data_IF_080681328330
#
_entry.id   IF_080681328330
#
_cell.length_a   1.000
_cell.length_b   1.000
_cell.length_c   1.000
_cell.angle_alpha   90.00
_cell.angle_beta   90.00
_cell.angle_gamma   90.00
#
_symmetry.space_group_name_H-M   'P 1'
#
loop_
_entity.id
_entity.type
_entity.pdbx_description
1 polymer ?
#
# COMPACT_ATOMS: atom_id res chain seq x y z
N UNK A 1 63.70 -7.36 10.96
CA UNK A 1 63.55 -8.68 10.55
C UNK A 1 62.43 -9.18 10.88
N UNK A 2 62.06 -9.94 10.17
CA UNK A 2 60.84 -11.10 10.11
C UNK A 2 59.97 -10.59 10.34
N UNK A 3 58.59 -10.92 9.14
CA UNK A 3 58.39 -12.06 8.05
C UNK A 3 57.34 -11.88 7.66
N UNK A 4 57.12 -12.62 5.88
CA UNK A 4 55.85 -12.35 5.45
C UNK A 4 55.52 -13.73 5.28
N UNK A 5 54.26 -13.84 5.07
CA UNK A 5 53.69 -15.55 5.33
C UNK A 5 52.52 -15.13 4.71
N UNK A 6 52.76 -15.94 3.10
CA UNK A 6 51.49 -15.50 2.76
C UNK A 6 50.77 -17.22 2.18
N UNK A 7 49.40 -17.17 1.88
CA UNK A 7 48.51 -18.52 0.75
C UNK A 7 48.17 -19.79 2.14
N UNK A 8 47.32 -20.11 1.73
CA UNK A 8 46.40 -20.51 0.50
C UNK A 8 44.51 -19.95 0.27
N UNK A 9 44.31 -20.05 -0.61
CA UNK A 9 42.96 -19.98 -1.12
C UNK A 9 43.17 -22.16 -2.07
N UNK A 10 41.77 -22.48 -1.89
CA UNK A 10 41.23 -23.06 -2.95
C UNK A 10 39.69 -23.64 -2.59
N UNK A 11 39.13 -23.15 -3.69
CA UNK A 11 37.67 -24.25 -3.87
C UNK A 11 36.66 -23.73 -4.44
N UNK A 12 37.26 -23.73 -5.96
CA UNK A 12 35.53 -23.88 -6.87
C UNK A 12 35.40 -24.91 -7.09
N UNK A 13 34.54 -25.47 -7.09
CA UNK A 13 32.96 -26.93 -7.45
C UNK A 13 32.31 -27.34 -6.33
N UNK A 14 31.45 -28.32 -7.00
CA UNK A 14 30.50 -28.57 -7.58
C UNK A 14 29.05 -28.05 -7.19
N UNK A 15 28.16 -27.69 -8.22
CA UNK A 15 26.83 -27.79 -8.87
C UNK A 15 25.91 -29.17 -7.92
N UNK A 16 25.73 -28.24 -7.07
CA UNK A 16 24.46 -29.80 -5.81
C UNK A 16 23.20 -29.53 -6.74
N UNK A 17 23.07 -30.05 -7.91
CA UNK A 17 21.61 -30.05 -8.30
C UNK A 17 20.77 -30.61 -7.49
N UNK A 18 20.04 -30.05 -6.82
CA UNK A 18 19.06 -30.64 -5.77
C UNK A 18 17.65 -31.26 -6.39
N UNK A 19 17.49 -32.48 -6.23
CA UNK A 19 16.78 -33.21 -7.63
C UNK A 19 14.55 -32.60 -7.44
N UNK A 20 14.76 -31.20 -6.36
CA UNK A 20 13.31 -30.72 -6.04
C UNK A 20 13.05 -29.80 -6.73
N UNK A 21 14.26 -28.96 -7.57
CA UNK A 21 13.97 -28.32 -8.83
C UNK A 21 13.52 -28.78 -9.80
N UNK A 22 13.54 -30.06 -10.22
CA UNK A 22 13.05 -30.65 -11.29
C UNK A 22 11.65 -30.78 -11.35
N UNK A 23 10.91 -31.08 -10.18
CA UNK A 23 9.71 -31.15 -10.37
C UNK A 23 8.97 -30.06 -10.54
N UNK A 24 9.36 -28.95 -10.39
CA UNK A 24 8.69 -27.65 -10.40
C UNK A 24 8.65 -26.86 -11.54
N UNK A 25 9.62 -27.17 -12.03
CA UNK A 25 9.62 -27.02 -13.93
C UNK A 25 8.77 -27.44 -14.83
N UNK A 26 8.33 -28.95 -14.47
CA UNK A 26 7.19 -29.71 -15.27
C UNK A 26 5.61 -28.98 -14.53
N UNK A 27 5.97 -29.17 -13.50
CA UNK A 27 4.16 -28.79 -13.16
C UNK A 27 3.74 -27.22 -13.39
N UNK A 28 4.97 -26.28 -13.85
CA UNK A 28 4.44 -24.86 -14.84
C UNK A 28 4.22 -24.93 -16.06
N UNK A 29 5.06 -25.90 -16.70
CA UNK A 29 4.90 -26.11 -18.49
C UNK A 29 3.21 -26.87 -18.68
N UNK A 30 2.74 -27.72 -17.78
CA UNK A 30 1.84 -28.37 -17.63
C UNK A 30 0.37 -27.58 -17.74
N UNK A 31 0.64 -26.30 -16.72
CA UNK A 31 -0.35 -25.06 -16.56
C UNK A 31 -0.32 -24.40 -17.10
N UNK A 32 1.12 -23.91 -18.17
CA UNK A 32 0.89 -22.85 -19.13
C UNK A 32 0.08 -23.14 -20.54
N UNK A 33 -0.09 -25.10 -20.49
CA UNK A 33 -0.85 -25.42 -21.95
C UNK A 33 -2.47 -25.82 -21.67
N UNK A 34 -2.75 -25.96 -20.64
CA UNK A 34 -4.33 -26.09 -20.34
C UNK A 34 -4.77 -24.71 -20.53
N UNK A 35 -4.41 -23.33 -19.92
CA UNK A 35 -4.99 -21.59 -20.53
C UNK A 35 -4.81 -21.28 -21.98
N UNK A 36 -4.17 -22.29 -22.89
CA UNK A 36 -4.40 -22.02 -24.34
C UNK A 36 -5.71 -22.48 -25.36
N UNK A 37 -6.11 -23.68 -24.18
CA UNK A 37 -6.84 -24.48 -25.15
C UNK A 37 -8.72 -23.97 -24.89
N UNK A 38 -8.91 -22.62 -23.94
CA UNK A 38 -10.20 -22.16 -23.98
C UNK A 38 -10.40 -20.89 -24.58
N UNK A 39 -9.62 -20.96 -25.57
CA UNK A 39 -9.59 -19.13 -26.17
C UNK A 39 -9.76 -19.61 -27.72
N UNK A 40 -9.93 -20.54 -28.19
CA UNK A 40 -10.21 -21.43 -29.49
C UNK A 40 -12.05 -21.31 -29.67
N UNK A 41 -12.97 -20.95 -29.25
CA UNK A 41 -14.09 -21.92 -29.62
C UNK A 41 -15.50 -20.57 -30.11
N UNK A 42 -14.85 -19.66 -29.82
CA UNK A 42 -16.08 -18.52 -30.22
C UNK A 42 -15.96 -17.43 -31.20
N UNK A 43 -15.52 -17.77 -32.78
CA UNK A 43 -15.09 -17.11 -33.71
C UNK A 43 -16.20 -18.20 -34.87
N UNK A 44 -17.42 -18.81 -34.81
CA UNK A 44 -17.91 -18.99 -35.96
C UNK A 44 -19.42 -19.02 -35.71
N UNK A 45 -19.90 -18.53 -36.69
CA UNK A 45 -21.48 -18.80 -37.41
C UNK A 45 -22.32 -17.27 -36.92
N UNK A 46 -22.19 -16.51 -37.84
CA UNK A 46 -23.45 -15.57 -38.16
C UNK A 46 -23.38 -15.21 -39.56
N UNK A 47 -23.06 -15.98 -40.37
CA UNK A 47 -24.19 -16.21 -41.57
C UNK A 47 -24.64 -14.96 -42.23
N UNK A 48 -24.08 -14.62 -43.51
CA UNK A 48 -24.60 -14.20 -44.57
C UNK A 48 -25.97 -13.67 -44.79
N UNK A 49 -26.19 -12.31 -45.06
CA UNK A 49 -27.40 -12.00 -45.70
C UNK A 49 -27.12 -11.44 -47.16
N UNK A 50 -27.56 -11.44 -47.93
CA UNK A 50 -27.75 -11.37 -49.34
C UNK A 50 -27.45 -9.90 -49.81
N UNK A 51 -26.28 -9.78 -50.95
CA UNK A 51 -25.95 -8.58 -51.40
C UNK A 51 -27.31 -8.39 -52.68
N UNK A 52 -27.94 -7.21 -52.47
CA UNK A 52 -28.35 -6.87 -53.57
C UNK A 52 -28.17 -4.99 -53.65
N UNK A 53 -27.86 -5.11 -54.96
CA UNK A 53 -27.11 -3.60 -55.41
C UNK A 53 -28.22 -2.31 -55.64
N UNK A 54 -28.46 -1.24 -55.44
CA UNK A 54 -28.29 -0.19 -55.96
C UNK A 54 -28.67 1.37 -55.15
N UNK A 55 -28.28 2.65 -55.29
CA UNK A 55 -27.73 3.68 -54.65
C UNK A 55 -28.67 4.72 -54.19
N UNK A 56 -29.14 5.25 -53.27
CA UNK A 56 -30.17 6.33 -52.80
C UNK A 56 -29.38 6.80 -51.36
N UNK A 57 -29.60 7.68 -51.30
CA UNK A 57 -29.11 8.66 -50.21
C UNK A 57 -29.65 8.99 -48.86
N UNK A 58 -29.53 9.23 -47.68
CA UNK A 58 -30.11 9.76 -46.30
C UNK A 58 -28.88 9.33 -45.16
N UNK A 59 -28.41 10.18 -44.26
CA UNK A 59 -27.75 9.88 -43.14
C UNK A 59 -28.36 9.39 -42.12
N UNK A 60 -28.26 8.10 -41.79
CA UNK A 60 -29.12 7.31 -40.31
C UNK A 60 -27.61 7.90 -39.13
N UNK A 61 -28.09 8.25 -37.86
CA UNK A 61 -27.12 8.35 -36.86
C UNK A 61 -26.51 7.29 -36.43
N UNK A 62 -25.27 7.25 -36.14
CA UNK A 62 -24.62 5.85 -35.35
C UNK A 62 -24.96 5.66 -33.94
N UNK A 63 -25.55 4.73 -33.63
CA UNK A 63 -25.79 4.19 -32.23
C UNK A 63 -24.88 3.21 -31.90
N UNK A 64 -23.82 4.49 -30.79
CA UNK A 64 -22.82 3.75 -29.98
C UNK A 64 -23.00 2.66 -29.50
N UNK A 65 -23.02 1.56 -29.72
CA UNK A 65 -23.36 0.06 -28.98
C UNK A 65 -21.86 0.52 -27.83
N UNK A 66 -22.13 1.03 -26.73
CA UNK A 66 -21.12 0.89 -25.43
C UNK A 66 -21.36 -0.39 -24.90
N UNK A 67 -20.36 -1.52 -25.34
CA UNK A 67 -20.32 -2.95 -24.89
C UNK A 67 -20.22 -2.90 -23.12
N UNK A 68 -21.36 -2.89 -22.29
CA UNK A 68 -20.55 -2.69 -20.59
C UNK A 68 -19.59 -3.75 -20.44
N UNK A 69 -18.43 -3.65 -20.40
CA UNK A 69 -17.35 -4.22 -19.67
C UNK A 69 -18.01 -4.78 -18.16
N UNK A 70 -17.74 -5.74 -18.28
CA UNK A 70 -18.21 -6.45 -16.94
C UNK A 70 -16.97 -6.66 -15.99
N UNK A 71 -16.94 -6.01 -15.11
CA UNK A 71 -15.94 -5.38 -14.32
C UNK A 71 -16.17 -6.99 -13.20
N UNK A 72 -15.77 -7.82 -13.04
CA UNK A 72 -15.83 -8.26 -11.95
C UNK A 72 -15.55 -7.84 -10.96
N UNK A 73 -15.89 -7.38 -10.14
CA UNK A 73 -16.26 -6.83 -8.36
C UNK A 73 -16.03 -8.46 -7.46
N UNK A 74 -14.76 -8.67 -7.73
CA UNK A 74 -14.11 -9.31 -6.73
C UNK A 74 -14.88 -8.78 -5.41
N UNK A 75 -15.96 -9.83 -4.96
CA UNK A 75 -16.23 -10.15 -3.24
C UNK A 75 -15.39 -10.22 -2.48
N UNK A 76 -13.85 -9.31 -2.70
CA UNK A 76 -13.30 -9.38 -0.95
C UNK A 76 -14.09 -9.54 0.14
N UNK A 77 -14.24 -10.74 0.62
CA UNK A 77 -14.48 -11.39 2.16
C UNK A 77 -14.13 -9.99 3.58
N UNK A 78 -14.72 -8.84 3.59
CA UNK A 78 -14.68 -7.56 4.30
C UNK A 78 -13.74 -8.05 5.35
N UNK A 79 -12.68 -8.24 6.04
CA UNK A 79 -12.61 -9.02 7.18
C UNK A 79 -12.08 -6.76 7.36
N UNK A 80 -12.47 -7.02 8.84
CA UNK A 80 -12.51 -5.74 9.34
C UNK A 80 -11.14 -5.36 10.16
N UNK A 81 -10.39 -4.09 9.66
CA UNK A 81 -8.98 -4.00 10.06
C UNK A 81 -8.84 -3.63 11.64
N UNK A 82 -8.47 -3.91 12.29
CA UNK A 82 -7.93 -3.59 13.36
C UNK A 82 -7.17 -2.64 13.62
N UNK A 83 -6.47 -1.51 14.19
CA UNK A 83 -5.50 -0.62 15.04
C UNK A 83 -4.13 -0.99 14.48
N UNK A 84 -3.75 -0.51 12.93
CA UNK A 84 -1.90 -1.02 12.82
C UNK A 84 -1.06 -0.41 13.73
N UNK A 85 -0.43 -1.96 13.75
CA UNK A 85 0.78 -2.09 14.49
C UNK A 85 1.95 -0.80 14.54
N UNK A 86 2.36 -0.28 14.88
CA UNK A 86 3.80 0.19 14.76
C UNK A 86 5.38 -0.68 15.19
N UNK A 87 5.88 -0.81 13.71
CA UNK A 87 7.01 -1.91 14.07
C UNK A 87 8.12 -1.37 14.04
N UNK A 88 8.26 0.10 14.05
CA UNK A 88 9.83 0.87 14.35
C UNK A 88 9.17 2.19 13.92
N UNK A 89 9.94 3.24 14.93
CA UNK A 89 9.61 4.90 14.52
C UNK A 89 10.51 5.50 15.43
N UNK A 90 11.05 6.87 14.64
CA UNK A 90 11.58 7.94 15.32
C UNK A 90 10.89 8.56 15.94
N UNK A 91 11.21 8.50 18.04
CA UNK A 91 10.35 9.19 18.77
C UNK A 91 10.87 10.81 19.42
N UNK A 92 12.05 11.30 18.11
CA UNK A 92 12.66 12.27 18.63
C UNK A 92 12.77 13.34 17.18
N UNK A 93 13.12 13.99 16.83
CA UNK A 93 12.96 15.15 16.11
C UNK A 93 13.22 16.32 15.94
N UNK A 94 13.96 16.62 14.88
CA UNK A 94 14.81 18.45 14.82
C UNK A 94 13.49 18.88 13.14
N UNK A 95 12.97 20.35 13.60
CA UNK A 95 12.06 20.82 13.19
C UNK A 95 13.19 21.63 11.85
N UNK A 96 14.25 20.92 10.82
CA UNK A 96 14.83 21.51 9.66
C UNK A 96 14.46 21.11 8.53
N UNK A 97 13.82 20.32 8.51
CA UNK A 97 13.13 20.02 7.09
C UNK A 97 13.80 18.61 6.18
N UNK A 98 15.25 18.53 7.25
CA UNK A 98 15.63 17.29 6.55
C UNK A 98 14.88 15.64 6.91
N UNK A 99 14.93 14.63 5.74
CA UNK A 99 14.73 14.00 5.75
C UNK A 99 15.71 12.25 6.48
N UNK A 100 15.19 13.17 8.08
CA UNK A 100 16.31 11.75 9.09
C UNK A 100 15.08 11.38 10.02
N UNK A 101 14.07 11.17 9.48
CA UNK A 101 13.08 10.23 10.77
C UNK A 101 12.38 9.31 9.93
N UNK A 102 12.42 8.13 10.00
CA UNK A 102 11.67 6.90 9.80
C UNK A 102 10.71 6.21 10.65
N UNK A 103 8.98 5.38 10.10
CA UNK A 103 7.78 5.12 10.10
C UNK A 103 7.78 4.03 9.91
N UNK A 104 7.58 2.82 10.81
CA UNK A 104 7.05 1.79 9.87
C UNK A 104 5.94 0.81 10.65
N UNK A 105 4.84 0.31 9.72
CA UNK A 105 3.87 0.16 10.66
C UNK A 105 3.32 -1.40 9.16
N UNK A 106 2.66 -2.27 10.08
CA UNK A 106 1.70 -3.26 9.21
C UNK A 106 0.02 -2.94 9.65
N UNK A 107 -0.68 -3.51 8.48
CA UNK A 107 -2.12 -3.86 9.22
C UNK A 107 -2.67 -5.27 10.09
N UNK A 108 -3.48 -5.14 10.61
CA UNK A 108 -3.90 -6.39 11.07
C UNK A 108 -5.50 -6.03 11.14
N UNK A 109 -5.91 -7.54 11.26
CA UNK A 109 -7.21 -7.50 11.92
C UNK A 109 -7.87 -7.39 13.05
N UNK A 110 -9.27 -7.10 13.13
CA UNK A 110 -9.98 -6.84 14.42
C UNK A 110 -9.82 -7.37 15.62
N UNK A 111 -9.02 -8.93 15.00
CA UNK A 111 -9.40 -9.87 16.65
C UNK A 111 -8.34 -9.92 17.91
N UNK A 112 -7.28 -8.69 17.84
CA UNK A 112 -6.61 -8.19 18.68
C UNK A 112 -7.03 -7.47 19.52
N UNK A 113 -5.98 -7.02 20.49
CA UNK A 113 -6.02 -5.94 21.09
C UNK A 113 -5.51 -4.37 20.06
N UNK A 114 -6.31 -2.89 20.37
CA UNK A 114 -5.96 -2.53 19.12
C UNK A 114 -4.69 -1.67 19.69
N UNK A 115 -3.28 -1.90 18.69
CA UNK A 115 -2.27 -1.07 18.60
C UNK A 115 -1.22 -2.05 19.35
N UNK A 116 -1.60 -3.03 20.11
CA UNK A 116 -0.73 -3.87 20.47
C UNK A 116 -0.75 -5.67 19.67
N UNK A 117 -1.80 -5.94 18.85
CA UNK A 117 -2.27 -7.48 18.41
C UNK A 117 -3.62 -7.49 17.85
N UNK A 118 -3.06 -8.45 16.81
CA UNK A 118 -4.02 -8.81 15.54
C UNK A 118 -3.35 -9.67 14.76
N UNK A 119 -3.81 -10.36 13.84
CA UNK A 119 -3.71 -11.16 12.75
C UNK A 119 -2.89 -10.13 11.19
N UNK A 120 -2.17 -10.36 11.33
CA UNK A 120 -1.55 -9.90 10.09
C UNK A 120 -2.01 -9.62 8.61
N UNK A 121 -2.71 -8.57 8.03
CA UNK A 121 -3.48 -8.75 6.62
C UNK A 121 -2.87 -8.26 5.65
N UNK A 122 -2.23 -9.56 4.85
CA UNK A 122 -1.27 -9.29 3.59
C UNK A 122 -2.16 -8.90 2.87
N UNK A 123 -2.36 -7.51 2.33
CA UNK A 123 -2.90 -6.86 1.55
C UNK A 123 -2.63 -5.90 0.57
N UNK A 124 -1.93 -5.36 -0.52
CA UNK A 124 -1.90 -4.35 -1.35
C UNK A 124 -2.78 -3.30 -1.30
N UNK A 125 -4.10 -3.49 -1.33
CA UNK A 125 -5.37 -2.27 -1.47
C UNK A 125 -5.53 -1.69 -0.25
N UNK A 126 -4.71 -1.79 0.66
CA UNK A 126 -5.09 -1.27 2.11
C UNK A 126 -4.29 0.35 1.50
N UNK A 127 -4.68 1.44 2.17
CA UNK A 127 -4.37 2.15 1.90
C UNK A 127 -3.52 2.98 3.25
N UNK A 128 -2.48 3.40 3.57
CA UNK A 128 -1.78 3.81 4.79
C UNK A 128 -1.65 5.31 4.72
N UNK A 129 -1.63 5.90 5.56
CA UNK A 129 -1.52 7.36 5.95
C UNK A 129 -0.91 7.82 7.53
N UNK A 130 0.08 8.70 7.47
CA UNK A 130 0.84 9.18 8.27
C UNK A 130 0.25 10.80 8.76
N UNK A 131 0.26 11.38 10.06
CA UNK A 131 0.07 12.73 9.94
C UNK A 131 0.75 13.02 11.32
N UNK A 132 1.10 14.55 11.24
CA UNK A 132 1.85 15.41 12.70
C UNK A 132 0.64 15.87 13.36
N UNK A 133 0.48 15.52 14.51
CA UNK A 133 -0.76 15.89 15.25
C UNK A 133 -0.08 16.54 16.38
N UNK A 134 -1.12 17.81 16.81
CA UNK A 134 -1.25 18.19 17.85
C UNK A 134 -1.49 17.54 19.27
N UNK A 135 -1.08 17.16 21.00
CA UNK A 135 -0.87 16.59 21.74
C UNK A 135 -2.27 18.06 22.11
N UNK A 136 -3.31 17.38 22.57
CA UNK A 136 -4.40 18.14 23.61
C UNK A 136 -4.04 17.96 25.19
N UNK A 137 -4.43 18.74 26.37
CA UNK A 137 -4.08 18.97 27.41
C UNK A 137 -4.55 17.94 28.05
N UNK A 138 -5.34 16.92 27.77
CA UNK A 138 -6.13 15.51 28.12
C UNK A 138 -5.69 14.55 27.54
N UNK A 139 -4.32 14.63 26.38
CA UNK A 139 -3.84 13.87 25.95
C UNK A 139 -4.71 12.82 24.78
N UNK A 140 -5.96 13.35 24.76
CA UNK A 140 -6.70 12.67 23.45
C UNK A 140 -6.42 13.52 22.08
N UNK A 141 -6.38 12.58 21.07
CA UNK A 141 -6.76 13.47 19.86
C UNK A 141 -8.26 13.64 19.68
N UNK A 142 -8.91 14.30 19.08
CA UNK A 142 -10.23 14.58 18.50
C UNK A 142 -10.12 14.52 17.22
N UNK A 143 -10.31 13.18 16.63
CA UNK A 143 -11.01 12.78 15.44
C UNK A 143 -12.26 13.11 15.36
N UNK A 144 -13.00 13.60 14.14
CA UNK A 144 -14.14 13.95 14.52
C UNK A 144 -14.99 12.84 14.01
N UNK A 145 -16.31 12.19 14.57
CA UNK A 145 -17.27 10.94 14.03
C UNK A 145 -17.54 10.68 12.81
N UNK A 146 -17.32 12.12 11.82
CA UNK A 146 -17.29 11.70 10.76
C UNK A 146 -16.63 11.28 9.94
N UNK A 147 -15.14 11.71 9.90
CA UNK A 147 -13.96 10.70 9.93
C UNK A 147 -13.88 9.57 10.03
N UNK A 148 -14.25 8.74 11.16
CA UNK A 148 -14.64 7.31 11.79
C UNK A 148 -15.50 7.07 10.46
N UNK A 149 -16.25 7.49 9.45
CA UNK A 149 -17.38 6.70 8.82
C UNK A 149 -17.20 6.93 7.56
N UNK A 150 -16.17 8.16 7.01
CA UNK A 150 -16.20 7.95 5.70
C UNK A 150 -14.59 8.79 5.57
N UNK A 151 -13.39 7.61 5.29
CA UNK A 151 -12.05 7.43 5.45
C UNK A 151 -11.30 8.00 4.07
N UNK A 152 -12.53 7.59 3.13
CA UNK A 152 -12.16 7.92 1.63
C UNK A 152 -12.04 9.38 1.43
N UNK A 153 -12.55 10.20 2.45
CA UNK A 153 -12.95 11.56 2.26
C UNK A 153 -11.54 12.28 3.01
N UNK A 154 -10.66 11.60 3.66
CA UNK A 154 -9.33 11.80 4.64
C UNK A 154 -8.21 12.38 3.61
N UNK A 155 -8.91 13.22 2.57
CA UNK A 155 -7.59 13.90 1.60
C UNK A 155 -7.07 15.42 2.24
N UNK A 156 -8.02 15.81 3.19
CA UNK A 156 -7.87 17.54 4.18
C UNK A 156 -7.55 16.99 5.65
N UNK A 157 -7.12 18.06 5.95
CA UNK A 157 -6.50 18.14 7.35
C UNK A 157 -7.63 17.60 8.33
N UNK A 158 -7.48 16.98 9.32
CA UNK A 158 -8.24 16.67 10.54
C UNK A 158 -7.60 17.66 11.33
N UNK A 159 -9.20 17.92 12.33
CA UNK A 159 -8.66 19.28 13.13
C UNK A 159 -7.30 19.81 13.69
N UNK A 160 -6.90 18.17 14.29
CA UNK A 160 -5.73 18.53 14.85
C UNK A 160 -4.14 18.45 14.62
N UNK A 161 -4.29 17.91 12.85
CA UNK A 161 -3.22 18.15 12.59
C UNK A 161 -2.38 19.43 12.13
N UNK A 162 -1.37 19.13 11.93
CA UNK A 162 -0.45 20.52 11.57
C UNK A 162 -0.08 20.37 9.92
N UNK A 163 -1.06 21.16 9.42
CA UNK A 163 -0.74 21.28 8.01
C UNK A 163 0.69 21.39 7.80
N UNK A 164 1.01 20.61 6.69
CA UNK A 164 2.59 20.75 6.23
C UNK A 164 3.51 20.48 7.33
N UNK A 165 3.20 19.95 8.32
CA UNK A 165 4.40 19.57 9.47
C UNK A 165 4.97 18.52 9.56
N UNK A 166 4.79 17.45 8.52
CA UNK A 166 5.58 16.22 8.19
C UNK A 166 6.21 17.20 6.12
N UNK A 167 7.85 16.95 6.10
CA UNK A 167 8.21 16.62 5.02
C UNK A 167 8.65 15.85 4.62
N UNK A 168 8.01 14.99 3.90
CA UNK A 168 8.12 13.45 3.67
C UNK A 168 9.27 13.20 2.16
N UNK A 169 9.98 12.24 1.94
CA UNK A 169 10.44 11.60 1.17
C UNK A 169 9.61 11.53 -0.92
N UNK A 170 10.24 11.64 -1.57
CA UNK A 170 9.44 11.84 -2.38
C UNK A 170 9.33 9.99 -2.83
N UNK A 171 9.94 9.35 -2.41
CA UNK A 171 9.35 7.81 -2.54
C UNK A 171 8.29 7.06 -1.59
N UNK A 172 8.10 7.95 -0.89
CA UNK A 172 7.11 7.32 0.86
C UNK A 172 5.96 8.67 1.03
N UNK A 173 5.02 9.14 0.03
CA UNK A 173 4.15 10.37 0.36
C UNK A 173 3.39 9.58 1.71
N UNK A 174 2.95 11.03 2.20
CA UNK A 174 1.86 11.08 3.18
C UNK A 174 0.60 9.50 3.30
N UNK A 175 0.29 9.77 1.98
CA UNK A 175 -0.92 9.09 1.99
C UNK A 175 -0.30 7.62 0.61
N UNK A 176 0.05 6.42 0.57
CA UNK A 176 0.69 5.08 0.22
C UNK A 176 -0.31 4.50 0.13
N UNK A 177 -0.21 3.88 -0.94
CA UNK A 177 -0.55 2.15 -0.69
C UNK A 177 0.21 1.27 0.18
N UNK A 178 -0.08 0.28 1.11
CA UNK A 178 0.70 -0.54 1.88
C UNK A 178 0.97 -1.30 0.61
N UNK A 179 2.43 -2.19 1.11
CA UNK A 179 3.13 -3.20 0.30
C UNK A 179 1.89 -4.64 -0.03
N UNK A 180 2.56 -5.67 -0.59
CA UNK A 180 1.82 -6.91 -0.81
C UNK A 180 1.73 -7.65 0.67
N UNK A 181 2.28 -7.11 1.54
CA UNK A 181 2.63 -7.77 3.14
C UNK A 181 1.72 -6.83 4.00
N UNK A 182 0.82 -5.92 3.67
CA UNK A 182 0.42 -5.02 4.29
C UNK A 182 1.09 -3.96 5.06
N UNK A 183 2.26 -3.58 4.60
CA UNK A 183 3.01 -2.91 5.01
C UNK A 183 3.23 -1.59 4.67
N UNK A 184 3.41 -0.61 5.24
CA UNK A 184 4.01 0.92 4.91
C UNK A 184 5.32 1.39 5.31
N UNK A 185 6.13 2.19 5.20
CA UNK A 185 7.37 2.82 5.56
C UNK A 185 7.55 4.02 4.67
N UNK A 186 7.33 4.98 5.82
CA UNK A 186 7.39 6.42 5.87
C UNK A 186 9.04 6.83 6.25
N UNK A 187 9.68 7.39 5.31
CA UNK A 187 10.33 8.93 5.64
C UNK A 187 10.32 9.99 5.53
N UNK A 188 10.89 10.91 6.19
CA UNK A 188 10.32 11.97 6.76
C UNK A 188 10.85 12.90 7.70
N UNK A 189 11.30 14.53 7.38
CA UNK A 189 11.26 15.66 8.18
C UNK A 189 10.42 16.22 8.72
N UNK A 190 11.18 17.17 9.85
CA UNK A 190 9.80 17.86 10.50
C UNK A 190 10.00 19.77 9.95
N UNK A 191 8.47 19.82 9.09
CA UNK A 191 9.02 21.47 8.95
C UNK A 191 9.63 22.30 9.93
N UNK A 192 10.79 23.01 9.49
CA UNK A 192 10.83 24.18 10.69
C UNK A 192 10.26 24.75 10.93
N UNK A 193 8.93 24.84 10.64
CA UNK A 193 7.40 25.72 11.09
C UNK A 193 6.93 25.18 12.42
N UNK A 194 7.14 24.34 12.45
CA UNK A 194 6.75 23.09 13.62
C UNK A 194 7.50 23.73 14.95
N UNK A 195 6.95 24.16 16.08
CA UNK A 195 7.61 24.32 17.44
C UNK A 195 8.09 23.19 18.12
N UNK A 196 8.88 23.50 18.77
CA UNK A 196 8.86 22.75 19.60
C UNK A 196 8.18 22.31 20.90
N UNK A 197 8.46 20.81 21.38
CA UNK A 197 7.07 19.92 22.05
C UNK A 197 7.21 19.05 21.68
N UNK A 198 5.63 18.37 22.75
CA UNK A 198 5.17 16.82 22.34
C UNK A 198 4.07 17.17 21.54
N UNK A 199 4.04 15.86 20.39
CA UNK A 199 3.41 15.54 19.14
C UNK A 199 2.97 13.97 19.12
N UNK A 200 1.75 14.19 18.18
CA UNK A 200 1.37 12.30 17.74
C UNK A 200 1.60 12.38 16.27
N UNK A 201 2.09 11.33 15.77
CA UNK A 201 1.99 10.47 14.95
C UNK A 201 1.24 9.99 14.82
N UNK A 202 -0.01 10.47 13.89
CA UNK A 202 -1.31 9.36 13.18
C UNK A 202 -1.05 8.66 11.86
N UNK A 203 -1.54 7.72 12.22
CA UNK A 203 -1.70 6.77 11.53
C UNK A 203 -2.77 5.98 11.00
N UNK A 204 -3.19 5.75 9.87
CA UNK A 204 -4.61 5.46 9.55
C UNK A 204 -4.32 4.50 8.28
N UNK A 205 -4.89 3.51 8.76
CA UNK A 205 -4.93 2.13 7.50
C UNK A 205 -6.28 2.31 7.39
N UNK A 206 -6.68 2.24 6.25
CA UNK A 206 -7.83 2.18 4.93
C UNK A 206 -7.80 1.01 4.00
N UNK A 207 -8.84 0.35 4.27
CA UNK A 207 -9.73 -0.44 3.08
C UNK A 207 -10.29 -0.03 2.48
N UNK A 208 -10.17 0.66 1.15
CA UNK A 208 -11.14 1.22 0.16
C UNK A 208 -12.07 1.67 0.79
N UNK A 209 -12.43 2.68 1.62
CA UNK A 209 -13.52 2.77 2.73
C UNK A 209 -14.58 2.40 3.04
N UNK A 210 -14.14 0.78 3.89
CA UNK A 210 -15.36 -0.42 4.01
C UNK A 210 -14.48 -0.43 5.36
N UNK A 211 -13.30 -0.39 5.78
CA UNK A 211 -12.82 -0.46 7.31
C UNK A 211 -11.53 0.07 6.91
N UNK A 212 -12.01 1.17 8.26
CA UNK A 212 -10.60 1.99 8.72
C UNK A 212 -9.69 1.96 10.37
N UNK A 213 -9.09 2.10 10.76
CA UNK A 213 -8.84 2.72 12.08
C UNK A 213 -7.24 3.03 12.08
N UNK A 214 -7.02 3.55 13.51
CA UNK A 214 -6.10 4.37 13.86
C UNK A 214 -4.88 4.24 14.41
N UNK A 215 -4.34 4.55 15.09
CA UNK A 215 -2.90 4.25 16.13
C UNK A 215 -2.25 5.37 15.88
N UNK A 216 -1.23 5.72 17.25
CA UNK A 216 -0.87 6.70 17.39
C UNK A 216 0.69 6.51 18.09
N UNK A 217 1.68 7.35 18.04
CA UNK A 217 2.89 7.12 18.12
C UNK A 217 3.32 8.80 18.81
N UNK A 218 4.38 8.33 20.12
CA UNK A 218 4.37 9.86 21.01
C UNK A 218 5.70 10.32 20.01
N UNK A 219 5.75 12.13 19.32
CA UNK A 219 7.31 12.40 18.89
C UNK A 219 7.33 13.31 20.01
N UNK A 220 8.72 13.54 20.05
CA UNK A 220 8.93 14.80 20.65
C UNK A 220 9.95 15.83 20.00
N UNK A 221 9.28 16.83 19.40
CA UNK A 221 10.23 17.59 18.48
C UNK A 221 10.84 18.66 19.41
N UNK A 222 12.71 18.10 19.11
CA UNK A 222 13.99 18.94 20.12
C UNK A 222 13.61 20.44 19.40
N UNK A 223 14.74 21.23 19.71
CA UNK A 223 14.84 22.27 19.62
C UNK A 223 16.30 22.22 18.75
N UNK A 224 16.33 22.74 17.12
CA UNK A 224 17.37 22.37 16.66
C UNK A 224 18.54 23.69 17.22
N UNK A 225 19.81 22.93 16.94
CA UNK A 225 20.97 23.50 17.65
C UNK A 225 21.34 25.14 16.49
#
# INVERSE_FOLDING_TARGET
MQQTIMRPEPGLQPNNSNPRYQNIIITAISLCALSGLLIGFAVGALTRTKQATQPGQAPIAAIQGHTPTVVLTQVVNNIKLGCPIIDNYSNTAIPNGTISNTMQIHAVDATGKCAISGNPVQRPDITCKLWLSKIHVDQKIVVPDAMWRNTSAIAQPFSDEIQNGLVFDDTTPQTQMCNSRGQATWKFGISPAVNHGTYLLAILTDWGGTSANWSWAPLKVMKGD
#
